data_IF_447589733352
#
_entry.id   IF_447589733352
#
_cell.length_a   1.000
_cell.length_b   1.000
_cell.length_c   1.000
_cell.angle_alpha   90.00
_cell.angle_beta   90.00
_cell.angle_gamma   90.00
#
_symmetry.space_group_name_H-M   'P 1'
#
loop_
_entity.id
_entity.type
_entity.pdbx_description
1 polymer ?
#
# COMPACT_ATOMS: atom_id res chain seq x y z
N UNK A 1 -0.54 13.25 24.42
CA UNK A 1 -1.32 12.69 23.55
C UNK A 1 -1.62 11.24 24.68
N UNK A 2 -2.51 10.80 23.87
CA UNK A 2 -2.97 9.43 24.46
C UNK A 2 -2.22 8.27 24.61
N UNK A 3 -1.99 7.25 25.69
CA UNK A 3 -1.21 6.03 25.77
C UNK A 3 -1.28 4.86 24.21
N UNK A 4 -2.25 5.17 23.85
CA UNK A 4 -3.00 3.88 22.65
C UNK A 4 -2.47 4.58 21.19
N UNK A 5 -2.22 6.29 21.15
CA UNK A 5 -2.03 6.77 20.67
C UNK A 5 -0.50 6.84 19.53
N UNK A 6 0.20 7.03 21.24
CA UNK A 6 1.65 6.91 20.98
C UNK A 6 2.24 5.02 20.32
N UNK A 7 1.23 4.12 21.29
CA UNK A 7 1.21 2.68 20.79
C UNK A 7 1.02 2.46 19.61
N UNK A 8 0.07 3.27 19.13
CA UNK A 8 -0.08 2.83 17.61
C UNK A 8 0.69 3.55 16.41
N UNK A 9 1.27 4.76 16.69
CA UNK A 9 2.30 5.85 15.87
C UNK A 9 3.51 4.93 16.34
N UNK A 10 4.31 4.02 17.32
CA UNK A 10 5.36 2.88 17.42
C UNK A 10 5.14 1.75 16.23
N UNK A 11 3.61 1.37 16.62
CA UNK A 11 3.40 0.04 15.46
C UNK A 11 3.68 0.39 13.97
N UNK A 12 3.19 1.56 13.67
CA UNK A 12 3.54 2.18 12.34
C UNK A 12 4.71 2.61 11.78
N UNK A 13 5.63 2.72 12.70
CA UNK A 13 6.57 3.35 12.37
C UNK A 13 7.90 2.27 12.26
N UNK A 14 7.36 1.32 13.66
CA UNK A 14 8.12 -0.13 13.06
C UNK A 14 7.77 -0.78 11.94
N UNK A 15 6.65 -1.49 11.44
CA UNK A 15 6.19 -1.45 10.49
C UNK A 15 6.82 -1.11 8.85
N UNK A 16 6.83 0.22 8.88
CA UNK A 16 7.22 1.32 7.94
C UNK A 16 8.97 0.67 7.61
N UNK A 17 9.52 0.75 8.50
CA UNK A 17 10.94 0.50 8.71
C UNK A 17 11.46 -0.96 8.70
N UNK A 18 10.38 -2.17 8.91
CA UNK A 18 10.16 -3.35 8.15
C UNK A 18 10.34 -3.52 6.58
N UNK A 19 9.12 -3.27 6.51
CA UNK A 19 8.90 -2.57 4.74
C UNK A 19 10.10 -2.29 4.05
N UNK A 20 10.10 -1.01 4.48
CA UNK A 20 11.73 -0.41 3.57
C UNK A 20 12.75 -1.64 4.05
N UNK A 21 13.42 -1.90 4.50
CA UNK A 21 14.08 -2.95 5.07
C UNK A 21 14.08 -4.03 3.48
N UNK A 22 12.57 -4.78 3.80
CA UNK A 22 12.51 -6.17 3.00
C UNK A 22 12.07 -5.35 1.32
N UNK A 23 12.08 -3.42 0.99
CA UNK A 23 12.16 -3.50 -0.34
C UNK A 23 13.36 -3.17 -0.46
N UNK A 24 14.81 -2.83 0.41
CA UNK A 24 15.83 -2.51 0.19
C UNK A 24 16.39 -4.06 -0.41
N UNK A 25 16.15 -5.61 0.93
CA UNK A 25 16.64 -6.42 0.01
C UNK A 25 16.54 -6.91 -0.87
N UNK A 26 15.35 -6.68 -1.58
CA UNK A 26 14.70 -6.82 -2.65
C UNK A 26 15.71 -6.11 -3.90
N UNK A 27 16.10 -4.87 -3.32
CA UNK A 27 16.47 -3.91 -4.48
C UNK A 27 15.62 -3.13 -4.85
N UNK A 28 14.34 -3.07 -4.62
CA UNK A 28 13.25 -2.63 -5.37
C UNK A 28 13.32 -0.78 -4.63
N UNK A 29 13.67 -0.81 -3.51
CA UNK A 29 13.28 1.02 -3.19
C UNK A 29 15.24 1.02 -2.53
N UNK A 30 15.72 2.34 -2.01
CA UNK A 30 16.77 2.24 -1.25
C UNK A 30 16.58 3.21 0.26
N UNK A 31 17.05 4.20 0.87
CA UNK A 31 17.00 4.26 2.07
C UNK A 31 15.88 4.21 2.81
N UNK A 32 14.76 5.08 1.60
CA UNK A 32 12.93 5.71 2.62
C UNK A 32 12.31 5.06 1.40
N UNK A 33 10.93 4.91 2.11
CA UNK A 33 9.65 5.52 1.12
C UNK A 33 9.57 6.64 0.35
N UNK A 34 9.66 6.17 -0.90
CA UNK A 34 9.31 7.69 -1.66
C UNK A 34 7.97 7.70 -1.41
N UNK A 35 7.37 9.08 -1.42
CA UNK A 35 6.10 10.11 -1.09
C UNK A 35 5.69 11.08 -1.56
N UNK A 36 4.64 11.56 -1.79
CA UNK A 36 4.28 12.44 -1.93
C UNK A 36 2.99 12.82 -1.04
N UNK A 37 3.22 14.19 -0.81
CA UNK A 37 2.25 14.72 0.03
C UNK A 37 0.31 14.70 0.20
N UNK A 38 -0.23 14.50 -1.40
CA UNK A 38 -1.26 14.31 -1.85
C UNK A 38 -1.34 12.77 -1.66
N UNK A 39 -0.87 11.93 -2.26
CA UNK A 39 -1.07 10.94 -1.89
C UNK A 39 -1.03 10.29 -0.01
N UNK A 40 -0.34 10.39 0.37
CA UNK A 40 -0.25 10.36 1.77
C UNK A 40 -1.43 10.90 2.32
N UNK A 41 -2.06 12.24 2.31
CA UNK A 41 -3.23 12.73 2.57
C UNK A 41 -4.60 12.21 1.97
N UNK A 42 -4.64 11.25 0.76
CA UNK A 42 -5.67 10.91 0.19
C UNK A 42 -5.61 9.53 1.08
N UNK A 43 -4.78 8.56 1.97
CA UNK A 43 -5.57 7.61 2.31
C UNK A 43 -6.52 7.41 3.11
N UNK A 44 -6.69 8.06 3.81
CA UNK A 44 -8.05 8.16 4.55
C UNK A 44 -9.36 7.82 4.57
N UNK A 45 -9.21 8.68 3.29
CA UNK A 45 -10.60 8.68 2.28
C UNK A 45 -10.40 7.33 0.95
N UNK A 46 -9.37 7.03 0.66
CA UNK A 46 -9.37 5.63 -0.25
C UNK A 46 -9.08 4.37 0.96
N UNK A 47 -8.94 4.45 1.90
CA UNK A 47 -8.89 3.30 2.88
C UNK A 47 -10.54 3.04 3.01
N UNK A 48 -11.37 3.78 3.27
CA UNK A 48 -12.88 3.79 3.52
C UNK A 48 -13.13 3.09 2.43
N UNK A 49 -13.47 3.07 1.10
CA UNK A 49 -14.09 2.09 0.24
C UNK A 49 -13.45 0.16 0.47
N UNK A 50 -12.24 0.78 0.04
CA UNK A 50 -11.02 -0.23 0.39
C UNK A 50 -11.82 -1.45 1.60
N UNK A 51 -11.71 -1.00 2.70
CA UNK A 51 -11.99 -1.74 4.15
C UNK A 51 -13.50 -2.74 3.91
N UNK A 52 -14.86 -1.45 2.76
CA UNK A 52 -15.71 -2.58 2.21
C UNK A 52 -15.07 -4.08 1.64
N UNK A 53 -14.53 -3.85 1.14
CA UNK A 53 -14.10 -5.14 0.75
C UNK A 53 -12.80 -6.24 1.16
N UNK A 54 -12.06 -5.60 2.01
CA UNK A 54 -11.23 -5.82 2.89
C UNK A 54 -11.60 -7.15 4.12
N UNK A 55 -12.23 -5.74 4.94
CA UNK A 55 -12.85 -6.67 6.43
C UNK A 55 -13.58 -7.64 6.36
N UNK A 56 -14.29 -8.30 4.82
CA UNK A 56 -15.59 -9.36 5.01
C UNK A 56 -14.17 -10.51 4.26
N UNK A 57 -13.44 -10.39 3.79
CA UNK A 57 -12.36 -10.97 2.92
C UNK A 57 -10.97 -11.57 3.95
N UNK A 58 -11.09 -10.85 5.16
CA UNK A 58 -9.89 -10.82 5.90
C UNK A 58 -9.68 -12.44 6.59
N UNK A 59 -10.84 -12.86 7.55
CA UNK A 59 -11.29 -14.06 7.86
C UNK A 59 -10.39 -14.92 6.85
N UNK A 60 -10.50 -15.44 5.54
CA UNK A 60 -10.21 -16.38 4.78
C UNK A 60 -9.11 -15.79 4.14
N UNK A 61 -8.87 -14.82 3.45
CA UNK A 61 -7.91 -14.24 2.72
C UNK A 61 -7.08 -13.35 3.15
N UNK A 62 -6.56 -13.00 4.30
CA UNK A 62 -5.79 -11.79 4.81
C UNK A 62 -4.51 -11.47 4.40
N UNK A 63 -3.91 -12.25 3.87
CA UNK A 63 -2.73 -11.98 2.84
C UNK A 63 -3.60 -10.85 1.77
N UNK A 64 -4.43 -11.11 1.03
CA UNK A 64 -5.01 -10.81 -0.15
C UNK A 64 -5.51 -9.15 0.36
N UNK A 65 -6.54 -9.61 1.55
CA UNK A 65 -6.85 -8.53 1.93
C UNK A 65 -5.87 -6.87 2.67
N UNK A 66 -4.93 -7.62 3.07
CA UNK A 66 -3.76 -6.48 3.45
C UNK A 66 -3.00 -6.26 1.74
N UNK A 67 -2.56 -6.67 1.06
CA UNK A 67 -1.90 -7.21 0.49
C UNK A 67 -2.19 -6.15 -1.15
N UNK A 68 -3.61 -6.02 -0.97
CA UNK A 68 -3.85 -5.40 -2.68
C UNK A 68 -3.86 -3.82 -2.36
N UNK A 69 -3.88 -3.17 -1.35
CA UNK A 69 -3.67 -1.91 -1.11
C UNK A 69 -2.50 -1.34 -1.56
N UNK A 70 -1.34 -2.14 -1.02
CA UNK A 70 -0.23 -1.63 -1.90
C UNK A 70 -0.05 -1.44 -3.46
N UNK A 71 -0.84 -2.63 -4.27
CA UNK A 71 -1.06 -2.60 -5.73
C UNK A 71 -2.15 -1.41 -5.91
N UNK A 72 -3.11 -1.00 -4.75
CA UNK A 72 -3.75 0.09 -5.38
C UNK A 72 -3.13 1.65 -4.78
N UNK A 73 -2.13 1.77 -3.92
CA UNK A 73 -0.92 2.52 -3.71
C UNK A 73 -0.25 2.93 -5.33
N UNK A 74 0.50 1.66 -5.70
CA UNK A 74 1.85 1.58 -7.25
C UNK A 74 0.55 2.07 -8.31
N UNK A 75 -0.78 2.06 -8.13
CA UNK A 75 -1.59 2.32 -9.17
C UNK A 75 -1.77 3.78 -9.08
N UNK A 76 -2.15 3.99 -7.44
CA UNK A 76 -2.08 5.46 -7.45
C UNK A 76 -1.38 6.48 -8.23
N UNK A 77 -0.41 5.84 -7.65
CA UNK A 77 0.84 6.67 -7.82
C UNK A 77 1.20 6.58 -9.51
N UNK A 78 0.98 5.52 -10.59
CA UNK A 78 1.38 5.81 -11.67
C UNK A 78 -0.06 6.64 -12.55
N UNK A 79 -1.32 6.69 -11.89
CA UNK A 79 -2.46 7.37 -12.45
C UNK A 79 -1.94 8.94 -12.18
N UNK A 80 -1.41 9.27 -10.99
CA UNK A 80 -1.27 10.87 -10.17
C UNK A 80 -0.22 11.77 -11.47
N UNK A 81 1.00 10.78 -11.40
CA UNK A 81 1.84 10.48 -12.54
C UNK A 81 1.04 11.25 -14.04
N UNK A 82 0.49 10.25 -14.51
CA UNK A 82 0.05 10.70 -15.77
C UNK A 82 -0.82 11.58 -16.39
N UNK A 83 -1.66 12.03 -15.08
CA UNK A 83 -2.30 13.21 -14.60
C UNK A 83 -3.40 13.84 -13.47
N UNK A 84 -2.27 14.52 -13.07
CA UNK A 84 -2.82 14.64 -11.89
C UNK A 84 -4.17 15.91 -11.71
N UNK A 85 -4.02 16.79 -13.10
CA UNK A 85 -5.30 17.44 -12.84
C UNK A 85 -6.52 16.85 -13.02
N UNK A 86 -6.48 15.69 -13.90
CA UNK A 86 -7.86 14.59 -14.27
C UNK A 86 -8.77 13.56 -12.90
N UNK A 87 -7.21 13.24 -12.04
CA UNK A 87 -7.30 12.02 -11.04
C UNK A 87 -7.44 12.91 -10.10
N UNK A 88 -7.01 14.05 -9.78
CA UNK A 88 -6.81 14.81 -8.45
C UNK A 88 -8.47 15.48 -8.24
N UNK A 89 -9.31 15.68 -9.80
CA UNK A 89 -10.89 16.34 -9.60
C UNK A 89 -11.33 14.95 -8.90
N UNK A 90 -11.14 13.41 -9.16
CA UNK A 90 -11.96 12.76 -8.61
C UNK A 90 -12.22 12.26 -7.08
N UNK A 91 -13.41 12.25 -6.33
CA UNK A 91 -13.55 12.14 -4.85
C UNK A 91 -12.41 9.85 -5.45
N UNK A 92 -12.06 10.15 -3.74
CA UNK A 92 -11.69 8.65 -3.55
C UNK A 92 -12.59 7.30 -3.79
N UNK A 93 -13.64 7.57 -3.48
CA UNK A 93 -14.68 6.09 -3.92
C UNK A 93 -14.50 5.79 -5.53
N UNK A 94 -14.67 7.10 -5.82
CA UNK A 94 -13.98 6.89 -7.74
C UNK A 94 -13.04 6.53 -7.75
N UNK A 95 -11.46 6.97 -7.58
CA UNK A 95 -10.51 6.64 -7.67
C UNK A 95 -10.06 5.55 -7.18
N UNK A 96 -10.84 5.14 -5.83
CA UNK A 96 -10.97 3.25 -6.02
C UNK A 96 -11.56 2.59 -6.86
N UNK A 97 -12.63 2.76 -7.07
CA UNK A 97 -13.44 2.28 -8.35
C UNK A 97 -12.52 1.97 -9.31
N UNK A 98 -12.06 3.12 -9.83
CA UNK A 98 -11.17 2.26 -11.10
C UNK A 98 -10.20 1.90 -11.07
N UNK A 99 -9.56 1.70 -9.71
CA UNK A 99 -8.96 -0.01 -10.09
C UNK A 99 -9.19 -0.88 -9.51
N UNK A 100 -10.43 -1.13 -8.53
CA UNK A 100 -10.65 -1.84 -8.57
C UNK A 100 -11.58 -2.54 -9.19
N UNK A 101 -12.36 -1.71 -9.93
CA UNK A 101 -13.64 -2.61 -10.96
C UNK A 101 -13.17 -3.22 -12.61
N UNK A 102 -12.16 -2.66 -13.17
CA UNK A 102 -11.93 -3.07 -14.35
C UNK A 102 -11.57 -4.82 -14.10
N UNK A 103 -11.02 -5.21 -13.10
CA UNK A 103 -11.06 -6.82 -13.17
C UNK A 103 -11.52 -7.17 -12.15
N UNK A 104 -12.04 -6.67 -10.97
CA UNK A 104 -12.65 -6.73 -9.73
C UNK A 104 -12.05 -6.69 -8.74
N UNK A 105 -12.13 -7.53 -7.55
CA UNK A 105 -11.36 -7.38 -6.52
C UNK A 105 -10.07 -8.79 -6.64
N UNK A 106 -10.65 -9.25 -6.97
CA UNK A 106 -9.90 -11.36 -6.97
C UNK A 106 -8.53 -11.25 -8.05
N UNK A 107 -8.69 -10.01 -8.82
CA UNK A 107 -7.38 -10.20 -9.79
C UNK A 107 -7.08 -8.62 -9.92
N UNK A 108 -7.16 -7.82 -9.09
CA UNK A 108 -6.47 -6.54 -8.42
C UNK A 108 -5.31 -6.50 -9.07
N UNK A 109 -4.51 -7.22 -8.68
CA UNK A 109 -2.88 -7.19 -8.64
C UNK A 109 -2.84 -7.45 -10.74
N UNK A 110 -3.50 -7.85 -11.16
CA UNK A 110 -3.34 -8.35 -12.11
C UNK A 110 -3.60 -7.22 -13.11
N UNK A 111 -4.91 -6.29 -12.53
CA UNK A 111 -4.93 -5.04 -13.03
C UNK A 111 -4.18 -4.12 -13.32
N UNK A 112 -3.69 -4.05 -12.15
CA UNK A 112 -2.40 -2.80 -11.65
C UNK A 112 -1.14 -3.40 -12.02
N UNK A 113 -0.70 -4.68 -12.04
CA UNK A 113 0.96 -4.66 -13.19
C UNK A 113 0.48 -4.49 -14.67
N UNK A 114 -0.56 -4.98 -15.13
CA UNK A 114 -0.65 -5.06 -16.78
C UNK A 114 -1.33 -3.99 -17.14
N UNK A 115 -1.90 -3.24 -16.53
CA UNK A 115 -3.05 -1.87 -17.19
C UNK A 115 -2.69 -0.88 -16.52
N UNK A 116 -2.66 -0.62 -15.42
CA UNK A 116 -1.61 0.85 -15.04
C UNK A 116 -0.29 0.64 -14.89
N UNK A 117 -0.09 -0.30 -14.77
CA UNK A 117 1.72 -0.27 -15.02
C UNK A 117 2.31 -0.35 -16.21
N UNK A 118 1.69 -0.86 -17.18
CA UNK A 118 1.94 -1.36 -18.45
C UNK A 118 3.02 -3.01 -18.71
N UNK A 119 3.20 -3.17 -17.06
CA UNK A 119 3.87 -4.73 -17.49
C UNK A 119 3.11 -5.72 -18.32
N UNK A 120 4.00 -6.34 -19.58
CA UNK A 120 3.81 -7.80 -19.65
C UNK A 120 3.28 -8.72 -18.74
N UNK A 121 2.14 -9.11 -19.36
CA UNK A 121 1.94 -10.63 -18.21
C UNK A 121 2.75 -11.73 -17.86
N UNK A 122 3.24 -12.07 -17.09
CA UNK A 122 3.85 -12.95 -16.48
C UNK A 122 5.52 -12.55 -17.27
N UNK A 123 5.80 -11.24 -17.08
CA UNK A 123 7.14 -10.83 -17.21
C UNK A 123 8.02 -10.72 -15.97
N UNK A 124 9.02 -11.11 -15.65
CA UNK A 124 10.13 -11.36 -14.69
C UNK A 124 10.31 -9.88 -13.82
N UNK A 125 9.68 -8.80 -14.27
CA UNK A 125 9.34 -7.81 -13.24
C UNK A 125 8.10 -7.74 -12.68
N UNK A 126 6.87 -7.92 -13.16
CA UNK A 126 5.84 -8.55 -12.91
C UNK A 126 5.42 -9.39 -11.68
N UNK A 127 6.11 -11.05 -11.96
CA UNK A 127 6.41 -11.96 -10.81
C UNK A 127 7.10 -11.30 -9.82
N UNK A 128 8.33 -10.25 -10.15
CA UNK A 128 9.37 -9.49 -8.82
C UNK A 128 8.23 -9.23 -8.07
N UNK A 129 7.07 -7.77 -8.26
CA UNK A 129 6.29 -7.49 -7.88
C UNK A 129 5.62 -7.96 -6.87
N UNK A 130 4.41 -8.90 -7.75
CA UNK A 130 4.08 -9.92 -7.16
C UNK A 130 4.31 -11.07 -6.06
N UNK A 131 5.87 -11.59 -6.20
CA UNK A 131 6.45 -12.31 -5.33
C UNK A 131 6.78 -11.35 -3.68
N UNK A 132 7.20 -10.27 -4.15
CA UNK A 132 7.76 -9.15 -3.07
C UNK A 132 6.50 -8.92 -2.42
N UNK A 133 5.25 -8.36 -3.06
CA UNK A 133 4.01 -7.36 -2.32
C UNK A 133 3.12 -9.04 -1.47
N UNK A 134 3.44 -10.17 -1.57
CA UNK A 134 3.20 -10.91 -1.02
C UNK A 134 3.82 -11.21 0.04
N UNK A 135 4.99 -11.36 -0.24
CA UNK A 135 6.41 -11.19 1.16
C UNK A 135 6.40 -10.37 2.44
N UNK A 136 5.94 -9.03 1.52
CA UNK A 136 5.22 -8.04 2.42
C UNK A 136 3.96 -8.00 3.26
N UNK A 137 3.67 -8.36 2.10
CA UNK A 137 2.14 -8.73 3.38
C UNK A 137 1.74 -9.79 3.92
N UNK A 138 3.15 -10.88 4.32
CA UNK A 138 2.77 -12.02 5.14
C UNK A 138 3.99 -11.56 6.36
N UNK A 139 5.00 -10.54 6.38
CA UNK A 139 5.85 -10.02 6.98
C UNK A 139 4.55 -8.68 7.93
N UNK A 140 4.22 -8.04 7.28
CA UNK A 140 3.10 -7.23 7.79
C UNK A 140 1.95 -7.91 8.70
N UNK A 141 1.13 -8.98 8.25
CA UNK A 141 0.51 -10.13 8.66
C UNK A 141 1.52 -10.42 9.95
N UNK A 142 2.33 -11.16 9.81
CA UNK A 142 3.47 -11.59 11.28
C UNK A 142 3.26 -10.41 12.02
N UNK A 143 3.60 -8.97 11.82
CA UNK A 143 3.22 -8.26 12.89
C UNK A 143 2.05 -7.94 13.23
N UNK A 144 1.02 -7.71 11.93
CA UNK A 144 -0.13 -7.27 13.32
C UNK A 144 -0.79 -8.30 14.23
N UNK A 145 -0.31 -9.79 13.96
CA UNK A 145 -0.56 -11.16 15.15
C UNK A 145 0.23 -10.80 16.40
N UNK A 146 1.22 -10.27 16.16
CA UNK A 146 2.18 -10.22 16.93
C UNK A 146 1.85 -9.14 18.21
N UNK A 147 0.79 -8.45 17.94
CA UNK A 147 0.24 -7.52 19.16
C UNK A 147 -0.63 -8.17 19.43
N UNK A 148 -0.91 -9.50 19.43
CA UNK A 148 -2.24 -10.28 20.43
C UNK A 148 -3.47 -9.04 20.29
N UNK A 149 -3.97 -8.22 19.36
CA UNK A 149 -5.41 -7.43 20.06
C UNK A 149 -6.47 -8.30 20.04
N UNK A 150 -7.63 -8.19 20.23
CA UNK A 150 -8.67 -9.23 20.63
C UNK A 150 -9.62 -8.77 19.01
N UNK A 151 -9.61 -9.94 18.50
CA UNK A 151 -10.70 -9.62 17.46
C UNK A 151 -11.90 -8.92 17.41
N UNK A 152 -12.33 -7.67 16.24
CA UNK A 152 -13.64 -7.36 16.68
C UNK A 152 -13.34 -6.04 17.86
N UNK A 153 -12.23 -5.34 18.37
CA UNK A 153 -12.25 -4.51 18.73
C UNK A 153 -11.55 -3.07 18.16
N UNK A 154 -11.78 -2.28 18.64
CA UNK A 154 -11.26 -1.07 18.46
C UNK A 154 -10.07 -0.73 17.98
N UNK A 155 -9.16 -1.44 19.03
CA UNK A 155 -7.55 -1.59 18.73
C UNK A 155 -7.38 -2.43 17.39
N UNK A 156 -7.92 -3.58 17.22
CA UNK A 156 -7.85 -4.44 15.97
C UNK A 156 -7.85 -4.08 14.77
N UNK A 157 -8.93 -3.24 14.63
CA UNK A 157 -9.32 -2.36 13.67
C UNK A 157 -8.52 -1.17 13.50
N UNK A 158 -8.31 -0.81 14.11
CA UNK A 158 -6.85 0.77 13.85
C UNK A 158 -5.31 0.02 13.71
N UNK A 159 -5.21 -1.11 14.44
CA UNK A 159 -3.88 -2.25 13.79
C UNK A 159 -3.92 -2.33 12.49
N UNK A 160 -5.13 -2.71 12.40
CA UNK A 160 -5.47 -3.12 10.83
C UNK A 160 -5.31 -2.34 9.60
N UNK A 161 -5.78 -1.04 9.91
CA UNK A 161 -5.82 0.63 8.91
C UNK A 161 -4.16 0.84 9.47
N UNK A 162 -3.48 0.89 10.49
CA UNK A 162 -2.34 0.90 10.23
C UNK A 162 -1.45 0.32 9.41
N UNK A 163 -1.73 -1.53 9.32
CA UNK A 163 -1.19 -2.01 9.00
C UNK A 163 -1.22 -1.70 6.92
N UNK A 164 -2.31 -1.67 6.73
CA UNK A 164 -2.64 -1.09 5.70
C UNK A 164 -2.29 0.44 4.90
N UNK A 165 -1.92 1.17 5.81
CA UNK A 165 -1.30 2.15 5.95
C UNK A 165 -0.11 1.89 5.64
N UNK A 166 0.58 1.11 5.80
CA UNK A 166 2.00 1.02 5.53
C UNK A 166 2.40 0.25 4.15
N UNK A 167 1.41 -0.66 4.45
CA UNK A 167 1.69 -1.34 2.70
C UNK A 167 1.00 -0.62 1.51
N UNK A 168 -0.24 0.23 1.80
CA UNK A 168 -0.24 1.63 0.95
C UNK A 168 1.09 2.66 0.56
N UNK A 169 1.94 3.15 1.58
CA UNK A 169 3.33 3.93 1.84
C UNK A 169 3.98 2.96 0.87
N UNK A 170 4.42 1.59 1.44
CA UNK A 170 5.38 1.10 0.23
C UNK A 170 4.61 0.73 -1.11
N UNK A 171 3.54 0.50 -1.15
CA UNK A 171 2.73 0.84 -2.75
C UNK A 171 2.93 1.87 -3.21
N UNK A 172 3.00 2.96 -2.87
CA UNK A 172 3.17 4.63 -3.69
C UNK A 172 4.83 4.51 -3.71
N UNK A 173 5.61 4.13 -2.98
CA UNK A 173 6.65 4.07 -2.94
C UNK A 173 7.29 3.28 -4.29
N UNK A 174 7.02 2.22 -4.70
CA UNK A 174 7.07 1.44 -5.48
C UNK A 174 6.80 1.48 -6.96
N UNK A 175 5.54 2.34 -6.71
CA UNK A 175 4.57 2.90 -8.08
C UNK A 175 5.81 4.37 -8.41
N UNK A 176 6.14 5.25 -7.40
CA UNK A 176 7.32 6.53 -7.93
C UNK A 176 8.35 5.84 -8.01
N UNK A 177 9.26 4.59 -7.90
CA UNK A 177 10.42 4.43 -8.17
C UNK A 177 10.63 3.72 -9.38
N UNK A 178 8.95 3.05 -9.60
CA UNK A 178 8.58 2.09 -11.27
C UNK A 178 9.09 3.29 -12.08
N UNK A 179 8.32 4.52 -12.04
CA UNK A 179 7.99 5.78 -13.24
C UNK A 179 9.58 6.70 -13.32
N UNK A 180 10.89 5.82 -12.15
CA UNK A 180 11.76 6.33 -11.98
C UNK A 180 12.17 7.48 -11.19
N UNK A 181 11.58 8.23 -10.14
CA UNK A 181 11.63 8.82 -9.24
C UNK A 181 12.62 8.32 -8.13
N UNK A 182 13.77 9.20 -7.98
CA UNK A 182 14.72 8.89 -6.96
C UNK A 182 14.34 10.01 -5.40
N UNK A 183 15.03 9.46 -4.28
CA UNK A 183 14.82 10.16 -3.03
C UNK A 183 16.41 11.52 -3.33
N UNK A 184 15.57 12.54 -3.80
CA UNK A 184 17.00 13.93 -3.52
C UNK A 184 17.10 14.12 -1.70
N UNK A 185 18.34 14.29 -1.39
CA UNK A 185 18.19 14.47 -0.05
C UNK A 185 18.80 16.19 -0.40
N UNK A 186 18.42 17.00 -0.14
CA UNK A 186 18.53 18.43 0.02
C UNK A 186 19.56 18.06 1.13
N UNK A 187 20.98 18.65 1.16
CA UNK A 187 21.88 18.26 1.43
C UNK A 187 22.76 19.32 1.26
N UNK A 188 21.61 20.54 1.22
CA UNK A 188 22.44 22.02 0.68
C UNK A 188 22.28 22.83 2.20
N UNK A 189 23.13 22.75 3.15
CA UNK A 189 23.57 23.91 3.78
C UNK A 189 24.45 22.98 4.99
#
# INVERSE_FOLDING_TARGET
MTQEKEYLERYTGELEALLLRLAEEEGLLEKQLLETEDLTELFPEIAKPYLGDAVPDFEKYPLVSLGWIAFVGMALAVLWDADWERYGELDAQSLYAQIRQPRGWDELDEYVLEEALGLKKDSEEAQRYTKFLHRAAEQSLSALMHEHAEPSTPLALQLYVRTLYGLYRLGVALGLRFLGYKYHSSMAN
#
